data_IF_643803309059
#
_entry.id   IF_643803309059
#
_cell.length_a   1.000
_cell.length_b   1.000
_cell.length_c   1.000
_cell.angle_alpha   90.00
_cell.angle_beta   90.00
_cell.angle_gamma   90.00
#
_symmetry.space_group_name_H-M   'P 1'
#
loop_
_entity.id
_entity.type
_entity.pdbx_description
1 polymer ?
#
# COMPACT_ATOMS: atom_id res chain seq x y z
N UNK A 1 10.03 18.82 -31.12
CA UNK A 1 10.24 17.30 -30.80
C UNK A 1 8.82 17.00 -30.31
N UNK A 2 7.61 15.93 -30.78
CA UNK A 2 6.69 15.59 -30.39
C UNK A 2 6.88 14.68 -29.16
N UNK A 3 6.34 15.05 -28.40
CA UNK A 3 6.06 14.02 -27.05
C UNK A 3 5.27 13.45 -27.17
N UNK A 4 5.34 12.01 -27.78
CA UNK A 4 4.22 11.34 -28.07
C UNK A 4 3.87 10.37 -26.81
N UNK A 5 2.59 10.69 -25.75
CA UNK A 5 2.08 10.49 -24.28
C UNK A 5 1.68 8.42 -24.76
N UNK A 6 2.44 7.90 -24.70
CA UNK A 6 2.24 6.20 -24.79
C UNK A 6 1.53 6.10 -23.51
N UNK A 7 0.27 5.99 -23.67
CA UNK A 7 -0.64 5.31 -22.69
C UNK A 7 -0.51 4.20 -22.37
N UNK A 8 -0.06 3.88 -21.36
CA UNK A 8 -0.21 2.26 -20.74
C UNK A 8 -1.66 1.61 -21.35
N UNK A 9 -0.43 -0.16 -22.23
CA UNK A 9 -1.74 -0.38 -22.60
C UNK A 9 -1.86 -1.80 -21.25
N UNK A 10 -3.16 -1.80 -20.38
CA UNK A 10 -3.44 -2.62 -19.13
C UNK A 10 -3.65 -3.35 -19.89
N UNK A 11 -3.56 -5.24 -19.69
CA UNK A 11 -3.70 -6.29 -19.91
C UNK A 11 -5.47 -6.90 -19.77
N UNK A 12 -5.71 -7.30 -20.31
CA UNK A 12 -6.83 -8.41 -20.04
C UNK A 12 -7.00 -9.43 -19.29
N UNK A 13 -7.17 -9.26 -17.93
CA UNK A 13 -7.14 -9.76 -16.64
C UNK A 13 -8.43 -9.83 -15.68
N UNK A 14 -8.88 -10.64 -15.37
CA UNK A 14 -10.15 -10.73 -13.92
C UNK A 14 -9.66 -10.17 -13.15
N UNK A 15 -9.78 -9.00 -12.21
CA UNK A 15 -9.29 -8.25 -11.33
C UNK A 15 -9.61 -9.42 -10.26
N UNK A 16 -8.97 -9.42 -9.83
CA UNK A 16 -9.05 -10.69 -7.91
C UNK A 16 -8.50 -9.71 -7.25
N UNK A 17 -9.80 -9.40 -6.20
CA UNK A 17 -8.89 -8.46 -5.06
C UNK A 17 -7.94 -9.38 -3.86
N UNK A 18 -7.48 -8.78 -3.81
CA UNK A 18 -5.79 -9.24 -3.20
C UNK A 18 -6.39 -10.20 -1.72
N UNK A 19 -6.26 -10.95 -1.07
CA UNK A 19 -6.85 -11.75 -0.42
C UNK A 19 -6.68 -10.75 1.48
N UNK A 20 -5.86 -9.83 1.07
CA UNK A 20 -5.33 -8.78 1.64
C UNK A 20 -5.02 -7.21 1.53
N UNK A 21 -6.53 -6.69 1.17
CA UNK A 21 -6.22 -5.29 0.58
C UNK A 21 -5.96 -4.68 1.28
N UNK A 22 -4.40 -3.92 1.26
CA UNK A 22 -3.66 -3.45 1.84
C UNK A 22 -3.99 -1.70 1.72
N UNK A 23 -3.99 -0.40 2.63
CA UNK A 23 -3.93 0.57 2.77
C UNK A 23 -2.61 1.12 3.55
N UNK A 24 -1.94 2.15 3.03
CA UNK A 24 -1.07 3.01 3.74
C UNK A 24 -1.60 4.18 4.42
N UNK A 25 -1.25 3.85 5.70
CA UNK A 25 -1.57 5.10 6.89
C UNK A 25 -0.57 5.63 7.50
N UNK A 26 -0.88 7.12 7.49
CA UNK A 26 0.61 7.82 8.95
C UNK A 26 0.16 8.31 9.71
N UNK A 27 0.99 7.90 10.62
CA UNK A 27 0.14 8.41 12.28
C UNK A 27 1.14 9.89 12.22
N UNK A 28 0.71 10.75 13.47
CA UNK A 28 1.15 12.26 13.82
C UNK A 28 2.62 12.60 13.75
N UNK A 29 3.30 10.91 14.19
CA UNK A 29 4.43 11.57 14.51
C UNK A 29 5.49 11.00 13.20
N UNK A 30 4.30 11.00 12.02
CA UNK A 30 5.16 11.22 10.39
C UNK A 30 5.50 9.49 10.42
N UNK A 31 5.05 8.37 10.97
CA UNK A 31 5.68 7.31 10.49
C UNK A 31 4.47 6.21 9.53
N UNK A 32 5.51 5.87 8.87
CA UNK A 32 4.06 4.99 7.81
C UNK A 32 3.97 4.15 7.94
N UNK A 33 2.74 3.65 7.78
CA UNK A 33 2.12 2.29 8.11
C UNK A 33 1.32 1.75 6.64
N UNK A 34 1.99 0.37 6.96
CA UNK A 34 0.93 -0.88 6.09
C UNK A 34 0.55 -1.68 6.85
N UNK A 35 -0.77 -1.02 6.58
CA UNK A 35 -2.34 -1.86 7.42
C UNK A 35 -3.09 -2.53 6.39
N UNK A 36 -4.15 -3.10 6.81
CA UNK A 36 -5.20 -3.89 5.88
C UNK A 36 -6.28 -3.19 5.83
N UNK A 37 -7.07 -3.27 4.59
CA UNK A 37 -7.89 -1.82 4.34
C UNK A 37 -9.18 -1.62 5.33
N UNK A 38 -9.45 -2.68 6.35
CA UNK A 38 -10.26 -2.70 7.56
C UNK A 38 -10.01 -2.17 9.05
N UNK A 39 -8.71 -1.33 8.85
CA UNK A 39 -8.40 -1.27 10.17
C UNK A 39 -9.59 0.08 10.87
N UNK A 40 -9.60 0.35 12.27
CA UNK A 40 -10.70 1.19 12.86
C UNK A 40 -9.31 2.42 12.90
N UNK A 41 -9.52 3.18 12.41
CA UNK A 41 -8.64 4.67 12.58
C UNK A 41 -8.22 5.20 13.90
N UNK A 42 -9.05 4.93 14.73
CA UNK A 42 -9.70 5.31 16.45
C UNK A 42 -8.90 4.74 17.13
N UNK A 43 -8.82 3.30 16.84
CA UNK A 43 -7.38 2.82 17.31
C UNK A 43 -5.95 3.03 17.23
N UNK A 44 -4.86 2.53 17.88
CA UNK A 44 -3.76 2.51 17.55
C UNK A 44 -3.15 1.59 16.24
N UNK A 45 -2.70 2.06 15.47
CA UNK A 45 -2.02 1.52 14.47
C UNK A 45 -1.32 -0.02 14.92
N UNK A 46 -0.45 0.30 15.94
CA UNK A 46 0.63 -0.40 16.14
C UNK A 46 -0.42 -1.67 16.67
N UNK A 47 -1.41 -1.96 17.50
CA UNK A 47 -2.14 -2.85 18.07
C UNK A 47 -3.42 -3.85 16.91
N UNK A 48 -3.14 -3.41 15.48
CA UNK A 48 -4.09 -3.37 14.05
C UNK A 48 -3.59 -4.09 13.31
N UNK A 49 -2.13 -4.99 13.60
CA UNK A 49 -1.60 -5.98 12.72
C UNK A 49 -0.90 -4.87 11.53
N UNK A 50 -0.50 -3.66 11.57
CA UNK A 50 0.20 -2.94 10.98
C UNK A 50 1.51 -2.96 10.84
N UNK A 51 1.97 -2.39 9.79
CA UNK A 51 3.70 -2.93 9.79
C UNK A 51 3.84 -2.04 9.86
N UNK A 52 5.01 -1.48 10.09
CA UNK A 52 5.86 -0.01 10.38
C UNK A 52 6.49 0.12 8.61
N UNK A 53 6.55 0.81 7.87
CA UNK A 53 7.45 0.87 6.67
C UNK A 53 8.76 1.20 6.88
N UNK A 54 9.21 2.19 8.61
CA UNK A 54 10.56 2.07 8.65
C UNK A 54 11.31 0.56 8.97
N UNK A 55 10.74 -0.64 9.48
CA UNK A 55 11.30 -2.03 9.88
C UNK A 55 10.79 -3.08 8.97
N UNK A 56 10.22 -2.92 8.13
CA UNK A 56 10.01 -3.41 7.41
C UNK A 56 10.83 -3.35 5.78
N UNK A 57 11.58 -3.74 5.94
CA UNK A 57 12.65 -3.37 4.43
C UNK A 57 11.97 -4.30 3.41
N UNK A 58 10.62 -3.69 2.48
CA UNK A 58 10.26 -4.34 1.47
C UNK A 58 11.28 -4.16 0.40
N UNK A 59 12.75 -5.13 0.51
CA UNK A 59 13.57 -5.54 -0.69
C UNK A 59 12.62 -5.90 -1.82
N UNK A 60 12.82 -5.02 -2.31
CA UNK A 60 12.07 -5.90 -3.99
C UNK A 60 13.17 -6.74 -4.13
N UNK A 61 12.39 -8.09 -4.11
CA UNK A 61 13.04 -9.17 -4.20
C UNK A 61 13.18 -9.48 -6.01
N UNK A 62 15.15 -9.18 -6.42
CA UNK A 62 15.17 -9.26 -7.25
C UNK A 62 15.04 -9.96 -8.69
#
# INVERSE_FOLDING_TARGET
>A
MESTEKKPKFGHGVYHPSARPMKVYVDDDGVVYLCDKEIDPSKSLKEQACWTCDKVIFTRGG
#
